data_IF_832657341385
#
_entry.id   IF_832657341385
#
_cell.length_a   1.000
_cell.length_b   1.000
_cell.length_c   1.000
_cell.angle_alpha   90.00
_cell.angle_beta   90.00
_cell.angle_gamma   90.00
#
_symmetry.space_group_name_H-M   'P 1'
#
loop_
_entity.id
_entity.type
_entity.pdbx_description
1 polymer ?
2 non-polymer ?
3 non-polymer ?
4 non-polymer ?
5 water ?
#
# COMPACT_ATOMS: atom_id res chain seq x y z
N UNK A 1 15.47 27.16 -17.20
CA UNK A 1 14.19 27.47 -17.80
C UNK A 1 13.00 27.23 -16.86
N UNK A 2 12.09 28.20 -16.81
CA UNK A 2 10.88 28.06 -16.00
C UNK A 2 10.05 26.89 -16.51
N UNK A 3 9.58 26.06 -15.58
CA UNK A 3 8.75 24.91 -15.93
C UNK A 3 7.35 25.06 -15.35
N UNK A 4 6.39 24.42 -16.00
CA UNK A 4 5.03 24.32 -15.49
C UNK A 4 4.85 22.95 -14.84
N UNK A 5 4.63 22.98 -13.53
CA UNK A 5 4.48 21.78 -12.71
C UNK A 5 3.03 21.67 -12.27
N UNK A 6 2.39 20.54 -12.55
CA UNK A 6 1.01 20.34 -12.14
C UNK A 6 0.94 19.22 -11.11
N UNK A 7 0.31 19.50 -9.98
CA UNK A 7 0.08 18.51 -8.95
C UNK A 7 -1.40 18.21 -8.80
N UNK A 8 -1.76 16.94 -8.85
CA UNK A 8 -3.15 16.53 -8.68
C UNK A 8 -3.24 15.72 -7.39
N UNK A 9 -4.11 16.18 -6.48
CA UNK A 9 -4.30 15.55 -5.17
C UNK A 9 -5.76 15.72 -4.80
N UNK A 10 -6.24 14.91 -3.85
CA UNK A 10 -7.60 15.14 -3.37
C UNK A 10 -7.63 16.36 -2.43
N UNK A 11 -8.83 16.92 -2.27
CA UNK A 11 -9.04 17.93 -1.24
C UNK A 11 -9.20 17.30 0.13
N UNK A 12 -8.41 17.75 1.10
CA UNK A 12 -8.55 17.32 2.48
C UNK A 12 -9.40 18.28 3.32
N UNK A 13 -9.74 19.42 2.73
CA UNK A 13 -10.61 20.39 3.38
C UNK A 13 -10.10 20.74 4.79
N UNK A 14 -10.97 20.67 5.79
CA UNK A 14 -10.59 21.08 7.14
C UNK A 14 -9.45 20.22 7.72
N UNK A 15 -9.31 19.00 7.23
CA UNK A 15 -8.24 18.14 7.72
C UNK A 15 -6.86 18.73 7.43
N UNK A 16 -6.76 19.48 6.33
CA UNK A 16 -5.48 20.08 5.92
C UNK A 16 -5.05 21.24 6.81
N UNK A 17 -6.02 21.92 7.42
CA UNK A 17 -5.69 23.00 8.35
C UNK A 17 -5.49 22.46 9.76
N UNK A 18 -6.22 21.41 10.10
CA UNK A 18 -6.00 20.74 11.37
C UNK A 18 -4.60 20.12 11.43
N UNK A 19 -4.08 19.70 10.29
CA UNK A 19 -2.72 19.19 10.23
C UNK A 19 -1.97 19.70 9.00
N UNK A 20 -1.22 20.81 9.15
CA UNK A 20 -0.44 21.36 8.04
C UNK A 20 0.65 20.41 7.52
N UNK A 21 0.98 19.34 8.26
CA UNK A 21 1.92 18.33 7.75
C UNK A 21 1.26 17.23 6.93
N UNK A 22 -0.06 17.35 6.73
CA UNK A 22 -0.80 16.48 5.82
C UNK A 22 -0.48 16.98 4.40
N UNK A 23 0.63 16.51 3.86
CA UNK A 23 1.17 17.10 2.63
C UNK A 23 0.52 16.56 1.35
N UNK A 24 -0.05 15.36 1.43
CA UNK A 24 -0.63 14.72 0.26
C UNK A 24 -2.04 15.14 -0.06
N UNK A 25 -2.28 16.45 -0.16
CA UNK A 25 -3.59 16.99 -0.49
C UNK A 25 -3.42 18.31 -1.24
N UNK A 26 -4.52 18.82 -1.81
CA UNK A 26 -4.46 20.05 -2.59
C UNK A 26 -3.99 21.21 -1.75
N UNK A 27 -4.49 21.27 -0.52
CA UNK A 27 -4.31 22.44 0.31
C UNK A 27 -2.85 22.66 0.71
N UNK A 28 -2.12 21.57 0.97
CA UNK A 28 -0.73 21.67 1.37
C UNK A 28 0.24 21.31 0.25
N UNK A 29 -0.21 20.51 -0.72
CA UNK A 29 0.48 20.32 -2.00
C UNK A 29 1.95 19.93 -1.92
N UNK A 30 2.24 18.94 -1.09
CA UNK A 30 3.61 18.43 -0.90
C UNK A 30 4.53 19.41 -0.21
N UNK A 31 4.01 20.57 0.19
CA UNK A 31 4.85 21.54 0.87
C UNK A 31 5.96 22.10 0.00
N UNK A 32 5.77 22.09 -1.32
CA UNK A 32 6.81 22.54 -2.26
C UNK A 32 6.49 23.83 -2.99
N UNK A 33 5.34 24.45 -2.74
CA UNK A 33 4.97 25.64 -3.50
C UNK A 33 5.95 26.79 -3.32
N UNK A 34 6.31 27.11 -2.08
CA UNK A 34 7.20 28.26 -1.84
C UNK A 34 8.50 28.04 -2.61
N UNK A 35 9.05 26.84 -2.53
CA UNK A 35 10.30 26.52 -3.19
C UNK A 35 10.17 26.61 -4.72
N UNK A 36 9.16 25.95 -5.29
CA UNK A 36 8.97 26.03 -6.74
C UNK A 36 8.82 27.48 -7.22
N UNK A 37 8.02 28.26 -6.51
CA UNK A 37 7.78 29.63 -6.94
C UNK A 37 9.02 30.49 -6.81
N UNK A 38 9.83 30.22 -5.78
CA UNK A 38 11.08 30.96 -5.59
C UNK A 38 12.07 30.72 -6.73
N UNK A 39 11.92 29.57 -7.39
CA UNK A 39 12.78 29.18 -8.49
C UNK A 39 12.21 29.61 -9.84
N UNK A 40 11.06 30.29 -9.82
CA UNK A 40 10.49 30.81 -11.05
C UNK A 40 9.57 29.86 -11.79
N UNK A 41 9.29 28.69 -11.20
CA UNK A 41 8.38 27.74 -11.83
C UNK A 41 6.93 28.06 -11.51
N UNK A 42 6.02 27.59 -12.36
CA UNK A 42 4.61 27.67 -12.04
C UNK A 42 4.14 26.37 -11.42
N UNK A 43 3.35 26.46 -10.36
CA UNK A 43 2.83 25.26 -9.68
C UNK A 43 1.32 25.32 -9.66
N UNK A 44 0.69 24.47 -10.45
CA UNK A 44 -0.77 24.44 -10.53
C UNK A 44 -1.22 23.19 -9.80
N UNK A 45 -2.11 23.35 -8.84
CA UNK A 45 -2.58 22.24 -8.04
C UNK A 45 -4.10 22.14 -8.13
N UNK A 46 -4.61 20.93 -8.37
CA UNK A 46 -6.04 20.74 -8.50
C UNK A 46 -6.46 19.33 -8.11
N UNK A 47 -7.71 19.19 -7.69
CA UNK A 47 -8.31 17.87 -7.51
C UNK A 47 -9.20 17.52 -8.70
N UNK A 48 -9.38 18.46 -9.62
CA UNK A 48 -10.38 18.33 -10.69
C UNK A 48 -9.74 17.68 -11.92
N UNK A 49 -9.84 16.35 -12.01
CA UNK A 49 -8.98 15.56 -12.87
C UNK A 49 -9.72 14.67 -13.84
N UNK A 50 -11.06 14.71 -13.81
CA UNK A 50 -11.87 13.86 -14.66
C UNK A 50 -12.82 14.65 -15.57
N UNK A 51 -12.90 14.26 -16.83
CA UNK A 51 -13.82 14.88 -17.77
C UNK A 51 -13.10 15.80 -18.73
N UNK A 52 -13.70 16.03 -19.91
CA UNK A 52 -13.08 16.88 -20.94
C UNK A 52 -12.91 18.31 -20.47
N UNK A 53 -13.74 18.74 -19.53
CA UNK A 53 -13.78 20.14 -19.12
C UNK A 53 -13.11 20.39 -17.77
N UNK A 54 -12.42 19.38 -17.24
CA UNK A 54 -11.83 19.51 -15.91
C UNK A 54 -10.60 20.41 -15.93
N UNK A 55 -10.23 20.92 -14.75
CA UNK A 55 -9.10 21.82 -14.64
C UNK A 55 -7.82 21.18 -15.19
N UNK A 56 -7.61 19.90 -14.91
CA UNK A 56 -6.39 19.23 -15.36
C UNK A 56 -6.25 19.31 -16.88
N UNK A 57 -7.34 19.09 -17.61
CA UNK A 57 -7.30 19.12 -19.06
C UNK A 57 -6.90 20.51 -19.62
N UNK A 58 -7.14 21.56 -18.85
CA UNK A 58 -6.68 22.89 -19.26
C UNK A 58 -5.16 22.99 -19.32
N UNK A 59 -4.48 22.17 -18.51
CA UNK A 59 -3.04 22.29 -18.35
C UNK A 59 -2.24 21.20 -19.04
N UNK A 60 -2.88 20.07 -19.34
CA UNK A 60 -2.21 19.02 -20.09
C UNK A 60 -1.51 19.50 -21.36
N UNK A 61 -2.13 20.43 -22.12
CA UNK A 61 -1.47 20.83 -23.39
C UNK A 61 -0.08 21.45 -23.21
N UNK A 62 0.21 22.08 -22.06
CA UNK A 62 1.50 22.77 -21.94
C UNK A 62 2.32 22.52 -20.67
N UNK A 63 1.86 21.64 -19.79
CA UNK A 63 2.64 21.32 -18.59
C UNK A 63 3.93 20.56 -18.94
N UNK A 64 4.94 20.68 -18.08
CA UNK A 64 6.17 19.90 -18.22
C UNK A 64 6.22 18.66 -17.33
N UNK A 65 5.66 18.79 -16.13
CA UNK A 65 5.71 17.75 -15.12
C UNK A 65 4.31 17.56 -14.55
N UNK A 66 3.89 16.30 -14.41
CA UNK A 66 2.62 15.98 -13.77
C UNK A 66 2.89 15.06 -12.58
N UNK A 67 2.42 15.47 -11.40
CA UNK A 67 2.61 14.73 -10.15
C UNK A 67 1.24 14.30 -9.63
N UNK A 68 1.10 13.03 -9.23
CA UNK A 68 -0.11 12.63 -8.49
C UNK A 68 0.22 11.45 -7.60
N UNK A 69 -0.78 11.00 -6.85
CA UNK A 69 -0.65 9.87 -5.94
C UNK A 69 -1.71 8.82 -6.28
N UNK A 70 -1.49 7.58 -5.83
CA UNK A 70 -2.49 6.54 -6.12
C UNK A 70 -3.78 6.76 -5.34
N UNK A 71 -3.83 7.72 -4.42
CA UNK A 71 -5.07 8.03 -3.69
C UNK A 71 -6.04 8.92 -4.46
N UNK A 72 -5.56 9.60 -5.50
CA UNK A 72 -6.40 10.46 -6.33
C UNK A 72 -5.63 10.63 -7.63
N UNK A 73 -5.55 9.54 -8.40
CA UNK A 73 -4.56 9.52 -9.48
C UNK A 73 -5.01 10.30 -10.70
N UNK A 74 -4.10 11.04 -11.31
CA UNK A 74 -4.35 11.65 -12.61
C UNK A 74 -3.97 10.61 -13.67
N UNK A 75 -4.99 10.02 -14.31
CA UNK A 75 -4.74 8.95 -15.28
C UNK A 75 -4.00 9.48 -16.50
N UNK A 76 -2.92 8.80 -16.86
CA UNK A 76 -2.12 9.24 -17.99
C UNK A 76 -2.29 8.26 -19.12
N UNK A 77 -3.28 8.55 -19.94
CA UNK A 77 -3.63 7.74 -21.10
C UNK A 77 -2.82 8.14 -22.32
N UNK A 78 -2.78 7.26 -23.32
CA UNK A 78 -2.15 7.58 -24.59
C UNK A 78 -2.82 8.83 -25.18
N UNK A 79 -4.15 8.92 -25.03
CA UNK A 79 -4.92 10.07 -25.53
C UNK A 79 -4.43 11.39 -24.93
N UNK A 80 -4.23 11.39 -23.62
CA UNK A 80 -3.70 12.58 -22.95
C UNK A 80 -2.25 12.90 -23.34
N UNK A 81 -1.41 11.86 -23.42
CA UNK A 81 -0.02 12.06 -23.79
C UNK A 81 0.10 12.73 -25.16
N UNK A 82 -0.75 12.33 -26.10
CA UNK A 82 -0.71 12.86 -27.46
C UNK A 82 -1.05 14.36 -27.50
N UNK A 83 -1.80 14.82 -26.51
CA UNK A 83 -2.20 16.23 -26.41
C UNK A 83 -1.17 17.10 -25.71
N UNK A 84 -0.18 16.46 -25.09
CA UNK A 84 0.71 17.14 -24.16
C UNK A 84 1.99 17.58 -24.87
N UNK A 85 2.04 18.84 -25.30
CA UNK A 85 3.16 19.33 -26.09
C UNK A 85 4.47 19.34 -25.32
N UNK A 86 4.43 19.69 -24.04
CA UNK A 86 5.64 19.92 -23.28
C UNK A 86 5.94 18.85 -22.26
N UNK A 87 5.04 17.89 -22.08
CA UNK A 87 5.19 16.93 -21.00
C UNK A 87 6.49 16.14 -21.16
N UNK A 88 7.27 16.06 -20.07
CA UNK A 88 8.47 15.24 -20.03
C UNK A 88 8.46 14.23 -18.89
N UNK A 89 7.91 14.63 -17.74
CA UNK A 89 8.15 13.91 -16.50
C UNK A 89 6.86 13.62 -15.75
N UNK A 90 6.68 12.35 -15.39
CA UNK A 90 5.56 11.90 -14.57
C UNK A 90 6.14 11.40 -13.25
N UNK A 91 5.72 12.04 -12.16
CA UNK A 91 6.16 11.64 -10.82
C UNK A 91 4.99 11.15 -9.99
N UNK A 92 5.18 10.00 -9.34
CA UNK A 92 4.24 9.56 -8.33
C UNK A 92 4.79 9.93 -6.96
N UNK A 93 4.04 10.78 -6.23
CA UNK A 93 4.42 11.14 -4.87
C UNK A 93 3.94 10.03 -3.95
N UNK A 94 4.68 8.92 -3.96
CA UNK A 94 4.24 7.69 -3.33
C UNK A 94 4.76 6.53 -4.15
N UNK A 95 4.04 5.42 -4.09
CA UNK A 95 4.42 4.22 -4.79
C UNK A 95 3.17 3.74 -5.50
N UNK A 96 3.32 3.44 -6.76
CA UNK A 96 2.21 3.02 -7.56
C UNK A 96 2.21 3.84 -8.82
N UNK A 97 2.16 3.15 -9.94
CA UNK A 97 2.02 3.91 -11.18
C UNK A 97 1.09 3.18 -12.15
N UNK A 98 0.15 2.43 -11.58
CA UNK A 98 -0.83 1.67 -12.37
C UNK A 98 -1.79 2.58 -13.16
N UNK A 99 -1.87 3.86 -12.79
CA UNK A 99 -2.71 4.84 -13.48
C UNK A 99 -2.03 5.48 -14.69
N UNK A 100 -0.84 4.99 -15.03
CA UNK A 100 -0.06 5.51 -16.16
C UNK A 100 0.07 4.42 -17.22
N UNK A 101 -0.22 4.77 -18.48
CA UNK A 101 0.07 3.87 -19.60
C UNK A 101 1.57 3.91 -19.86
N UNK A 102 2.30 2.96 -19.27
CA UNK A 102 3.76 3.02 -19.30
C UNK A 102 4.33 2.82 -20.69
N UNK A 103 3.70 1.98 -21.48
CA UNK A 103 4.13 1.76 -22.85
C UNK A 103 3.98 3.04 -23.69
N UNK A 104 2.86 3.73 -23.52
CA UNK A 104 2.65 5.01 -24.21
C UNK A 104 3.62 6.07 -23.70
N UNK A 105 3.90 6.08 -22.40
CA UNK A 105 4.88 7.01 -21.85
C UNK A 105 6.25 6.75 -22.47
N UNK A 106 6.64 5.48 -22.55
CA UNK A 106 7.92 5.11 -23.14
C UNK A 106 7.97 5.54 -24.61
N UNK A 107 6.92 5.23 -25.37
CA UNK A 107 6.87 5.59 -26.78
C UNK A 107 7.02 7.09 -27.01
N UNK A 108 6.53 7.89 -26.05
CA UNK A 108 6.58 9.35 -26.14
C UNK A 108 7.88 9.94 -25.59
N UNK A 109 8.79 9.09 -25.15
CA UNK A 109 10.08 9.55 -24.65
C UNK A 109 10.08 10.10 -23.23
N UNK A 110 9.04 9.80 -22.46
CA UNK A 110 8.90 10.37 -21.14
C UNK A 110 9.74 9.66 -20.09
N UNK A 111 9.86 10.32 -18.94
CA UNK A 111 10.41 9.71 -17.74
C UNK A 111 9.28 9.54 -16.75
N UNK A 112 9.23 8.38 -16.09
CA UNK A 112 8.24 8.07 -15.09
C UNK A 112 8.99 7.57 -13.86
N UNK A 113 8.73 8.15 -12.68
CA UNK A 113 9.47 7.74 -11.49
C UNK A 113 8.58 7.81 -10.26
N UNK A 114 8.96 7.06 -9.21
CA UNK A 114 8.24 7.08 -7.94
C UNK A 114 9.21 6.98 -6.79
N UNK A 115 8.67 7.11 -5.57
CA UNK A 115 9.52 7.21 -4.38
C UNK A 115 9.70 5.81 -3.77
N UNK A 116 10.52 5.01 -4.43
CA UNK A 116 10.69 3.61 -4.07
C UNK A 116 11.07 3.40 -2.61
N UNK A 117 10.39 2.45 -1.97
CA UNK A 117 10.79 1.98 -0.65
C UNK A 117 10.28 2.81 0.51
N UNK A 118 9.57 3.90 0.24
CA UNK A 118 9.21 4.86 1.27
C UNK A 118 8.02 4.47 2.17
N UNK A 119 7.33 3.38 1.86
CA UNK A 119 6.19 2.95 2.67
C UNK A 119 6.45 1.71 3.52
N UNK A 120 7.65 1.13 3.43
CA UNK A 120 7.83 -0.22 3.94
C UNK A 120 7.70 -0.33 5.47
N UNK A 121 8.26 0.61 6.21
CA UNK A 121 8.13 0.55 7.68
C UNK A 121 6.66 0.72 8.07
N UNK A 122 5.98 1.63 7.38
CA UNK A 122 4.58 1.93 7.67
C UNK A 122 3.74 0.68 7.55
N UNK A 123 3.92 -0.04 6.46
CA UNK A 123 3.12 -1.25 6.24
C UNK A 123 3.47 -2.35 7.24
N UNK A 124 4.77 -2.53 7.52
CA UNK A 124 5.21 -3.52 8.50
C UNK A 124 4.60 -3.27 9.88
N UNK A 125 4.64 -2.02 10.34
CA UNK A 125 4.04 -1.67 11.61
C UNK A 125 2.55 -2.00 11.61
N UNK A 126 1.89 -1.66 10.51
CA UNK A 126 0.45 -1.85 10.43
C UNK A 126 0.12 -3.33 10.49
N UNK A 127 0.93 -4.16 9.86
CA UNK A 127 0.71 -5.60 9.93
C UNK A 127 0.85 -6.11 11.36
N UNK A 128 1.88 -5.66 12.07
CA UNK A 128 2.11 -6.10 13.45
C UNK A 128 0.94 -5.69 14.34
N UNK A 129 0.49 -4.44 14.17
CA UNK A 129 -0.67 -3.96 14.89
C UNK A 129 -1.86 -4.90 14.71
N UNK A 130 -2.15 -5.29 13.47
CA UNK A 130 -3.29 -6.14 13.17
C UNK A 130 -3.15 -7.55 13.74
N UNK A 131 -1.93 -8.08 13.77
CA UNK A 131 -1.69 -9.36 14.41
C UNK A 131 -2.14 -9.29 15.86
N UNK A 132 -1.73 -8.25 16.58
CA UNK A 132 -2.16 -8.08 17.95
C UNK A 132 -3.67 -7.85 18.09
N UNK A 133 -4.24 -6.98 17.23
CA UNK A 133 -5.68 -6.72 17.29
C UNK A 133 -6.48 -8.02 17.18
N UNK A 134 -6.09 -8.87 16.23
CA UNK A 134 -6.82 -10.12 16.04
C UNK A 134 -6.53 -11.10 17.18
N UNK A 135 -5.26 -11.27 17.52
CA UNK A 135 -4.89 -12.29 18.52
C UNK A 135 -5.49 -11.98 19.89
N UNK A 136 -5.41 -10.72 20.29
CA UNK A 136 -5.86 -10.26 21.59
C UNK A 136 -7.36 -9.86 21.61
N UNK A 137 -8.00 -9.92 20.45
CA UNK A 137 -9.45 -9.74 20.36
C UNK A 137 -9.91 -8.32 20.75
N UNK A 138 -9.20 -7.31 20.26
CA UNK A 138 -9.51 -5.93 20.58
C UNK A 138 -10.90 -5.48 20.08
N UNK A 139 -11.26 -5.85 18.86
CA UNK A 139 -12.46 -5.27 18.25
C UNK A 139 -13.76 -5.55 19.03
N UNK A 140 -14.02 -6.82 19.44
CA UNK A 140 -15.23 -7.04 20.22
C UNK A 140 -15.24 -6.24 21.52
N UNK A 141 -14.07 -6.04 22.12
CA UNK A 141 -13.96 -5.22 23.31
C UNK A 141 -14.35 -3.78 23.03
N UNK A 142 -13.74 -3.21 22.00
CA UNK A 142 -14.05 -1.84 21.62
C UNK A 142 -15.55 -1.68 21.35
N UNK A 143 -16.14 -2.65 20.66
CA UNK A 143 -17.54 -2.55 20.29
C UNK A 143 -18.48 -2.60 21.49
N UNK A 144 -18.11 -3.32 22.55
CA UNK A 144 -18.88 -3.34 23.78
C UNK A 144 -18.89 -1.96 24.45
N UNK A 145 -17.74 -1.30 24.44
CA UNK A 145 -17.59 -0.01 25.09
C UNK A 145 -18.63 0.94 24.51
N UNK A 146 -18.63 1.04 23.19
CA UNK A 146 -19.52 1.94 22.47
C UNK A 146 -21.00 1.63 22.70
N UNK A 147 -21.30 0.36 22.95
CA UNK A 147 -22.68 -0.10 23.10
C UNK A 147 -23.18 -0.13 24.55
N UNK A 148 -22.35 0.35 25.48
CA UNK A 148 -22.72 0.42 26.88
C UNK A 148 -22.66 -0.92 27.59
N UNK A 149 -22.00 -1.89 26.96
CA UNK A 149 -21.94 -3.25 27.48
C UNK A 149 -20.70 -3.53 28.34
N UNK A 150 -20.76 -4.64 29.07
CA UNK A 150 -19.62 -5.13 29.82
C UNK A 150 -19.77 -6.64 30.00
N UNK A 151 -19.15 -7.37 29.09
CA UNK A 151 -19.29 -8.83 29.01
C UNK A 151 -17.90 -9.42 28.76
N UNK A 152 -17.18 -9.65 29.85
CA UNK A 152 -15.80 -10.16 29.77
C UNK A 152 -15.72 -11.51 29.04
N UNK A 153 -16.62 -12.43 29.37
CA UNK A 153 -16.58 -13.76 28.78
C UNK A 153 -16.68 -13.72 27.27
N UNK A 154 -17.49 -12.80 26.76
CA UNK A 154 -17.71 -12.69 25.33
C UNK A 154 -16.47 -12.21 24.58
N UNK A 155 -15.50 -11.66 25.31
CA UNK A 155 -14.23 -11.25 24.72
C UNK A 155 -13.16 -12.30 24.99
N UNK A 156 -13.08 -12.75 26.24
CA UNK A 156 -11.99 -13.64 26.67
C UNK A 156 -11.94 -14.96 25.91
N UNK A 157 -13.09 -15.47 25.48
CA UNK A 157 -13.12 -16.82 24.91
C UNK A 157 -12.39 -16.90 23.57
N UNK A 158 -12.13 -15.75 22.95
CA UNK A 158 -11.35 -15.71 21.73
C UNK A 158 -10.14 -14.78 21.85
N UNK A 159 -9.68 -14.53 23.07
CA UNK A 159 -8.53 -13.65 23.31
C UNK A 159 -7.32 -14.47 23.79
N UNK A 160 -6.20 -14.31 23.09
CA UNK A 160 -4.95 -15.02 23.38
C UNK A 160 -3.80 -14.03 23.46
N UNK A 161 -2.73 -14.42 24.16
CA UNK A 161 -1.47 -13.69 24.04
C UNK A 161 -0.79 -14.07 22.72
N UNK A 162 0.00 -13.14 22.18
CA UNK A 162 0.79 -13.43 21.01
C UNK A 162 1.99 -14.35 21.30
N UNK A 163 2.55 -14.22 22.49
CA UNK A 163 3.64 -15.07 22.93
C UNK A 163 3.34 -16.54 22.64
N UNK A 164 4.30 -17.25 22.08
CA UNK A 164 4.18 -18.69 21.90
C UNK A 164 3.46 -19.14 20.64
N UNK A 165 2.82 -18.19 19.93
CA UNK A 165 2.03 -18.53 18.75
C UNK A 165 2.90 -18.69 17.51
N UNK A 166 2.41 -19.49 16.56
CA UNK A 166 3.12 -19.67 15.29
C UNK A 166 2.60 -18.65 14.28
N UNK A 167 3.50 -17.78 13.81
CA UNK A 167 3.17 -16.73 12.86
C UNK A 167 3.95 -17.00 11.60
N UNK A 168 3.26 -17.07 10.47
CA UNK A 168 3.92 -17.26 9.18
C UNK A 168 3.69 -16.09 8.25
N UNK A 169 4.77 -15.56 7.66
CA UNK A 169 4.59 -14.58 6.60
C UNK A 169 4.79 -15.23 5.23
N UNK A 170 3.81 -14.99 4.36
CA UNK A 170 3.84 -15.50 2.98
C UNK A 170 4.52 -14.40 2.19
N UNK A 171 5.83 -14.55 1.99
CA UNK A 171 6.64 -13.48 1.46
C UNK A 171 7.52 -12.86 2.52
N UNK A 172 8.81 -12.73 2.21
CA UNK A 172 9.78 -12.09 3.10
C UNK A 172 10.66 -11.11 2.33
N UNK A 173 9.99 -10.22 1.60
CA UNK A 173 10.66 -9.07 1.00
C UNK A 173 10.90 -8.01 2.07
N UNK A 174 11.07 -6.77 1.67
CA UNK A 174 11.39 -5.71 2.61
C UNK A 174 10.38 -5.62 3.75
N UNK A 175 9.10 -5.60 3.41
CA UNK A 175 8.05 -5.47 4.41
C UNK A 175 8.05 -6.68 5.36
N UNK A 176 8.08 -7.89 4.81
CA UNK A 176 8.08 -9.08 5.63
C UNK A 176 9.26 -9.15 6.58
N UNK A 177 10.42 -8.72 6.11
CA UNK A 177 11.61 -8.72 6.96
C UNK A 177 11.51 -7.72 8.13
N UNK A 178 11.01 -6.51 7.86
CA UNK A 178 10.77 -5.52 8.91
C UNK A 178 9.76 -6.05 9.92
N UNK A 179 8.75 -6.76 9.42
CA UNK A 179 7.77 -7.39 10.29
C UNK A 179 8.42 -8.39 11.24
N UNK A 180 9.24 -9.27 10.67
CA UNK A 180 9.87 -10.32 11.45
C UNK A 180 10.78 -9.72 12.53
N UNK A 181 11.47 -8.63 12.20
CA UNK A 181 12.31 -7.96 13.16
C UNK A 181 11.50 -7.39 14.33
N UNK A 182 10.30 -6.89 14.04
CA UNK A 182 9.44 -6.37 15.09
C UNK A 182 8.74 -7.47 15.92
N UNK A 183 8.57 -8.65 15.31
CA UNK A 183 7.97 -9.77 16.02
C UNK A 183 8.94 -10.48 16.96
N UNK A 184 10.23 -10.37 16.69
CA UNK A 184 11.23 -11.11 17.46
C UNK A 184 11.03 -11.06 18.99
N UNK A 185 10.90 -9.86 19.58
CA UNK A 185 10.84 -9.82 21.05
C UNK A 185 9.55 -10.36 21.67
N UNK A 186 8.56 -10.68 20.85
CA UNK A 186 7.29 -11.22 21.39
C UNK A 186 7.35 -12.70 21.78
N UNK A 187 8.42 -13.40 21.38
CA UNK A 187 8.59 -14.79 21.79
C UNK A 187 7.67 -15.76 21.07
N UNK A 188 7.55 -15.56 19.75
CA UNK A 188 6.70 -16.39 18.91
C UNK A 188 7.52 -17.46 18.20
N UNK A 189 6.83 -18.38 17.54
CA UNK A 189 7.42 -19.32 16.61
C UNK A 189 7.25 -18.76 15.19
N UNK A 190 8.29 -18.11 14.69
CA UNK A 190 8.21 -17.38 13.41
C UNK A 190 8.62 -18.25 12.24
N UNK A 191 7.77 -18.29 11.23
CA UNK A 191 8.03 -19.02 10.00
C UNK A 191 7.89 -18.07 8.83
N UNK A 192 8.67 -18.29 7.79
CA UNK A 192 8.50 -17.50 6.59
C UNK A 192 8.71 -18.34 5.33
N UNK A 193 7.99 -17.96 4.28
CA UNK A 193 8.14 -18.59 2.98
C UNK A 193 8.42 -17.52 1.96
N UNK A 194 9.36 -17.80 1.07
CA UNK A 194 9.75 -16.85 0.04
C UNK A 194 10.60 -17.56 -1.01
N UNK A 195 10.74 -16.95 -2.18
CA UNK A 195 11.59 -17.49 -3.23
C UNK A 195 13.03 -17.49 -2.77
N UNK A 196 13.33 -16.59 -1.85
CA UNK A 196 14.70 -16.35 -1.41
C UNK A 196 14.79 -16.49 0.11
N UNK A 197 15.60 -17.44 0.57
CA UNK A 197 15.83 -17.62 1.99
C UNK A 197 16.64 -16.46 2.54
N UNK A 198 16.31 -15.99 3.74
CA UNK A 198 17.11 -14.95 4.36
C UNK A 198 18.46 -15.53 4.75
N UNK A 199 19.44 -14.66 5.01
CA UNK A 199 20.75 -15.07 5.48
C UNK A 199 20.66 -15.77 6.83
N UNK A 200 21.53 -16.77 7.07
CA UNK A 200 21.53 -17.48 8.36
C UNK A 200 21.55 -16.52 9.56
N UNK A 201 22.32 -15.44 9.46
CA UNK A 201 22.43 -14.48 10.54
C UNK A 201 21.11 -13.76 10.79
N UNK A 202 20.38 -13.47 9.70
CA UNK A 202 19.11 -12.78 9.83
C UNK A 202 18.05 -13.72 10.38
N UNK A 203 18.13 -14.99 9.98
CA UNK A 203 17.26 -16.00 10.57
C UNK A 203 17.53 -16.14 12.06
N UNK A 204 18.80 -16.10 12.44
CA UNK A 204 19.14 -16.19 13.85
C UNK A 204 18.63 -14.98 14.64
N UNK A 205 18.83 -13.78 14.10
CA UNK A 205 18.40 -12.55 14.78
C UNK A 205 16.89 -12.44 14.96
N UNK A 206 16.13 -12.87 13.96
CA UNK A 206 14.68 -12.80 14.04
C UNK A 206 14.11 -14.06 14.66
N UNK A 207 14.90 -15.13 14.66
CA UNK A 207 14.43 -16.45 15.05
C UNK A 207 13.50 -17.05 14.01
N UNK A 208 13.44 -16.45 12.83
CA UNK A 208 12.51 -16.92 11.81
C UNK A 208 13.07 -18.12 11.05
N UNK A 209 12.22 -19.14 10.85
CA UNK A 209 12.64 -20.35 10.15
C UNK A 209 12.02 -20.41 8.75
N UNK A 210 12.86 -20.73 7.78
CA UNK A 210 12.47 -20.81 6.37
C UNK A 210 11.66 -22.10 6.11
N UNK A 211 10.52 -21.95 5.47
CA UNK A 211 9.73 -23.10 5.03
C UNK A 211 9.59 -23.09 3.52
N UNK A 212 10.38 -23.93 2.87
CA UNK A 212 10.49 -23.95 1.42
C UNK A 212 9.14 -24.23 0.75
N UNK A 213 8.37 -25.13 1.34
CA UNK A 213 7.09 -25.55 0.76
C UNK A 213 5.95 -24.80 1.44
N UNK A 214 5.30 -23.91 0.70
CA UNK A 214 4.23 -23.08 1.27
C UNK A 214 3.10 -23.92 1.86
N UNK A 215 2.78 -25.03 1.20
CA UNK A 215 1.70 -25.89 1.67
C UNK A 215 2.03 -26.62 2.97
N UNK A 216 3.32 -26.72 3.28
CA UNK A 216 3.74 -27.24 4.58
C UNK A 216 3.61 -26.18 5.67
N UNK A 217 3.87 -24.92 5.33
CA UNK A 217 3.85 -23.86 6.33
C UNK A 217 2.44 -23.49 6.76
N UNK A 218 1.55 -23.30 5.81
CA UNK A 218 0.22 -22.74 6.11
C UNK A 218 -0.56 -23.44 7.23
N UNK A 219 -0.66 -24.79 7.19
CA UNK A 219 -1.46 -25.44 8.23
C UNK A 219 -0.89 -25.34 9.65
N UNK A 220 0.38 -25.00 9.79
CA UNK A 220 1.01 -24.82 11.10
C UNK A 220 0.71 -23.49 11.78
N UNK A 221 0.26 -22.52 11.00
CA UNK A 221 0.16 -21.13 11.47
C UNK A 221 -1.09 -20.78 12.27
N UNK A 222 -0.87 -20.15 13.42
CA UNK A 222 -1.95 -19.50 14.15
C UNK A 222 -2.33 -18.20 13.45
N UNK A 223 -1.33 -17.55 12.86
CA UNK A 223 -1.52 -16.30 12.12
C UNK A 223 -0.80 -16.40 10.80
N UNK A 224 -1.47 -15.99 9.73
CA UNK A 224 -0.87 -15.92 8.40
C UNK A 224 -0.87 -14.47 7.96
N UNK A 225 0.29 -13.98 7.52
CA UNK A 225 0.42 -12.59 7.04
C UNK A 225 0.78 -12.61 5.56
N UNK A 226 -0.05 -11.97 4.76
CA UNK A 226 0.17 -11.95 3.31
C UNK A 226 1.14 -10.83 2.94
N UNK A 227 2.24 -11.20 2.30
CA UNK A 227 3.28 -10.25 1.92
C UNK A 227 3.86 -10.56 0.54
N UNK A 228 3.00 -10.77 -0.45
CA UNK A 228 3.45 -11.05 -1.81
C UNK A 228 2.67 -10.20 -2.79
N UNK A 229 3.23 -10.01 -4.00
CA UNK A 229 2.54 -9.32 -5.09
C UNK A 229 1.35 -10.12 -5.60
N UNK A 230 0.41 -9.43 -6.25
CA UNK A 230 -0.69 -10.09 -6.94
C UNK A 230 -0.24 -10.52 -8.34
N UNK A 231 -0.27 -11.83 -8.59
CA UNK A 231 0.13 -12.38 -9.89
C UNK A 231 -0.90 -13.44 -10.30
N UNK A 232 -0.72 -14.00 -11.50
CA UNK A 232 -1.59 -15.08 -11.95
C UNK A 232 -1.52 -16.24 -10.96
N UNK A 233 -0.35 -16.46 -10.39
CA UNK A 233 -0.17 -17.52 -9.40
C UNK A 233 -0.88 -17.23 -8.08
N UNK A 234 -0.75 -16.00 -7.58
CA UNK A 234 -1.31 -15.68 -6.26
C UNK A 234 -2.77 -15.20 -6.32
N UNK A 235 -3.25 -14.88 -7.52
CA UNK A 235 -4.61 -14.38 -7.65
C UNK A 235 -5.62 -15.43 -7.18
N UNK A 236 -6.41 -15.08 -6.17
CA UNK A 236 -7.45 -15.96 -5.66
C UNK A 236 -6.93 -17.26 -5.07
N UNK A 237 -5.66 -17.28 -4.70
CA UNK A 237 -5.05 -18.50 -4.18
C UNK A 237 -5.72 -18.93 -2.88
N UNK A 238 -6.12 -17.97 -2.06
CA UNK A 238 -6.86 -18.28 -0.85
C UNK A 238 -8.34 -18.49 -1.18
N UNK A 239 -8.61 -19.68 -1.72
CA UNK A 239 -9.95 -20.10 -2.10
C UNK A 239 -10.50 -21.12 -1.09
N UNK A 240 -11.63 -21.71 -1.41
CA UNK A 240 -12.27 -22.64 -0.48
C UNK A 240 -11.34 -23.76 -0.07
N UNK A 241 -10.63 -24.32 -1.05
CA UNK A 241 -9.77 -25.47 -0.81
C UNK A 241 -8.60 -25.13 0.12
N UNK A 242 -7.87 -24.06 -0.22
CA UNK A 242 -6.69 -23.71 0.56
C UNK A 242 -7.07 -23.25 1.96
N UNK A 243 -8.12 -22.44 2.05
CA UNK A 243 -8.59 -21.98 3.36
C UNK A 243 -8.95 -23.19 4.23
N UNK A 244 -9.50 -24.22 3.60
CA UNK A 244 -9.89 -25.41 4.34
C UNK A 244 -8.70 -26.14 4.96
N UNK A 245 -7.53 -26.03 4.33
CA UNK A 245 -6.32 -26.66 4.83
C UNK A 245 -5.72 -25.91 6.02
N UNK A 246 -6.14 -24.67 6.26
CA UNK A 246 -5.61 -23.86 7.34
C UNK A 246 -6.13 -24.33 8.70
N UNK A 247 -5.40 -24.03 9.76
CA UNK A 247 -5.83 -24.31 11.12
C UNK A 247 -7.21 -23.72 11.34
N UNK A 248 -8.11 -24.50 11.92
CA UNK A 248 -9.38 -23.97 12.36
C UNK A 248 -9.13 -22.80 13.30
N UNK A 249 -9.70 -21.64 12.97
CA UNK A 249 -9.56 -20.46 13.80
C UNK A 249 -8.40 -19.57 13.41
N UNK A 250 -7.73 -19.90 12.30
CA UNK A 250 -6.58 -19.15 11.83
C UNK A 250 -6.92 -17.66 11.71
N UNK A 251 -5.94 -16.82 12.03
CA UNK A 251 -6.10 -15.37 11.89
C UNK A 251 -5.29 -14.93 10.70
N UNK A 252 -5.89 -14.10 9.84
CA UNK A 252 -5.22 -13.68 8.62
C UNK A 252 -5.11 -12.15 8.52
N UNK A 253 -3.90 -11.69 8.23
CA UNK A 253 -3.62 -10.26 8.06
C UNK A 253 -3.16 -10.02 6.63
N UNK A 254 -3.78 -9.07 5.93
CA UNK A 254 -3.50 -8.84 4.52
C UNK A 254 -3.50 -7.36 4.15
N UNK A 255 -2.31 -6.78 4.16
CA UNK A 255 -2.09 -5.41 3.65
C UNK A 255 -1.38 -5.46 2.30
N UNK A 256 -1.44 -6.61 1.64
CA UNK A 256 -0.79 -6.81 0.35
C UNK A 256 -1.74 -6.42 -0.79
N UNK A 257 -2.55 -7.37 -1.25
CA UNK A 257 -3.58 -7.10 -2.27
C UNK A 257 -4.84 -7.91 -1.92
N UNK A 258 -5.99 -7.29 -2.07
CA UNK A 258 -7.25 -7.94 -1.73
C UNK A 258 -7.52 -9.19 -2.54
N UNK A 259 -7.19 -9.13 -3.83
CA UNK A 259 -7.52 -10.22 -4.76
C UNK A 259 -6.67 -11.47 -4.59
N UNK A 260 -5.68 -11.42 -3.70
CA UNK A 260 -4.96 -12.64 -3.34
C UNK A 260 -5.91 -13.61 -2.64
N UNK A 261 -6.93 -13.05 -1.99
CA UNK A 261 -8.02 -13.84 -1.42
C UNK A 261 -9.15 -13.97 -2.43
N UNK A 262 -9.80 -15.12 -2.49
CA UNK A 262 -11.12 -15.21 -3.09
C UNK A 262 -12.09 -14.52 -2.16
N UNK A 263 -12.73 -13.46 -2.62
CA UNK A 263 -13.56 -12.64 -1.73
C UNK A 263 -14.61 -13.47 -0.99
N UNK A 264 -15.40 -14.24 -1.73
CA UNK A 264 -16.47 -15.01 -1.12
C UNK A 264 -15.97 -16.16 -0.27
N UNK A 265 -14.83 -16.75 -0.65
CA UNK A 265 -14.27 -17.85 0.13
C UNK A 265 -13.90 -17.38 1.53
N UNK A 266 -13.41 -16.15 1.63
CA UNK A 266 -13.10 -15.57 2.93
C UNK A 266 -14.38 -15.37 3.73
N UNK A 267 -15.39 -14.77 3.10
CA UNK A 267 -16.68 -14.56 3.77
C UNK A 267 -17.23 -15.88 4.31
N UNK A 268 -17.24 -16.91 3.48
CA UNK A 268 -17.76 -18.21 3.88
C UNK A 268 -17.00 -18.80 5.07
N UNK A 269 -15.68 -18.70 5.05
CA UNK A 269 -14.87 -19.32 6.10
C UNK A 269 -14.88 -18.50 7.39
N UNK A 270 -15.15 -17.21 7.27
CA UNK A 270 -15.33 -16.39 8.45
C UNK A 270 -16.69 -16.69 9.11
N UNK A 271 -17.71 -16.90 8.28
CA UNK A 271 -19.04 -17.21 8.80
C UNK A 271 -19.12 -18.56 9.50
N UNK A 272 -18.34 -19.52 9.01
CA UNK A 272 -18.32 -20.86 9.61
C UNK A 272 -17.39 -20.91 10.80
N UNK A 273 -16.42 -19.99 10.85
CA UNK A 273 -15.48 -19.95 11.96
C UNK A 273 -14.12 -20.54 11.63
N UNK A 274 -13.97 -21.10 10.43
CA UNK A 274 -12.69 -21.69 10.07
C UNK A 274 -11.59 -20.64 10.03
N UNK A 275 -11.90 -19.46 9.52
CA UNK A 275 -11.06 -18.29 9.75
C UNK A 275 -11.60 -17.58 10.98
N UNK A 276 -10.75 -17.41 12.00
CA UNK A 276 -11.15 -16.80 13.24
C UNK A 276 -11.23 -15.28 13.17
N UNK A 277 -10.49 -14.70 12.23
CA UNK A 277 -10.44 -13.26 12.09
C UNK A 277 -9.68 -12.89 10.85
N UNK A 278 -10.10 -11.81 10.20
CA UNK A 278 -9.44 -11.32 8.99
C UNK A 278 -9.28 -9.81 9.12
N UNK A 279 -8.05 -9.33 8.92
CA UNK A 279 -7.76 -7.90 9.06
C UNK A 279 -6.82 -7.41 7.97
N UNK A 280 -7.16 -6.29 7.36
CA UNK A 280 -6.28 -5.73 6.36
C UNK A 280 -6.82 -4.39 5.89
N UNK A 281 -6.09 -3.75 5.00
CA UNK A 281 -6.51 -2.46 4.48
C UNK A 281 -6.60 -2.45 2.95
N UNK A 282 -6.53 -3.65 2.35
CA UNK A 282 -6.66 -3.79 0.90
C UNK A 282 -7.92 -4.58 0.53
N UNK A 283 -8.53 -4.17 -0.58
CA UNK A 283 -9.86 -4.63 -0.95
C UNK A 283 -9.96 -4.86 -2.44
N UNK A 284 -10.94 -5.67 -2.85
CA UNK A 284 -11.32 -5.78 -4.26
C UNK A 284 -12.84 -5.71 -4.37
N UNK A 285 -13.37 -4.70 -5.07
CA UNK A 285 -12.64 -3.57 -5.68
C UNK A 285 -12.15 -2.58 -4.63
N UNK A 286 -11.35 -1.62 -5.08
CA UNK A 286 -10.78 -0.61 -4.19
C UNK A 286 -10.79 0.74 -4.91
N UNK A 287 -11.38 1.77 -4.30
CA UNK A 287 -12.04 1.79 -2.98
C UNK A 287 -13.17 0.76 -2.87
N UNK A 288 -13.38 0.25 -1.67
CA UNK A 288 -14.43 -0.74 -1.44
C UNK A 288 -15.80 -0.07 -1.52
N UNK A 289 -16.70 -0.62 -2.36
CA UNK A 289 -18.08 -0.15 -2.42
C UNK A 289 -18.75 -0.20 -1.05
N UNK A 290 -19.80 0.60 -0.89
CA UNK A 290 -20.54 0.68 0.37
C UNK A 290 -21.02 -0.70 0.80
N UNK A 291 -21.35 -1.55 -0.16
CA UNK A 291 -21.88 -2.87 0.14
C UNK A 291 -20.84 -3.99 0.12
N UNK A 292 -19.55 -3.64 0.12
CA UNK A 292 -18.51 -4.66 0.12
C UNK A 292 -18.70 -5.61 1.30
N UNK A 293 -18.78 -6.93 1.01
CA UNK A 293 -19.13 -7.91 2.05
C UNK A 293 -18.14 -8.01 3.21
N UNK A 294 -16.87 -7.67 2.97
CA UNK A 294 -15.87 -7.76 4.02
C UNK A 294 -16.14 -6.74 5.12
N UNK A 295 -16.93 -5.71 4.80
CA UNK A 295 -17.30 -4.70 5.78
C UNK A 295 -18.22 -5.27 6.87
N UNK A 296 -18.99 -6.30 6.53
CA UNK A 296 -20.11 -6.73 7.37
C UNK A 296 -20.00 -8.16 7.87
N UNK A 297 -18.92 -8.83 7.50
CA UNK A 297 -18.71 -10.21 7.92
C UNK A 297 -18.24 -10.27 9.38
N UNK A 298 -18.51 -11.40 10.05
CA UNK A 298 -18.08 -11.58 11.45
C UNK A 298 -16.56 -11.48 11.61
N UNK A 299 -16.12 -10.92 12.73
CA UNK A 299 -14.71 -10.93 13.11
C UNK A 299 -13.76 -10.20 12.19
N UNK A 300 -14.30 -9.27 11.41
CA UNK A 300 -13.45 -8.47 10.55
C UNK A 300 -12.83 -7.33 11.34
N UNK A 301 -11.56 -7.03 11.03
CA UNK A 301 -10.88 -5.87 11.60
C UNK A 301 -10.28 -5.05 10.47
N UNK A 302 -11.13 -4.71 9.51
CA UNK A 302 -10.71 -3.98 8.32
C UNK A 302 -10.57 -2.49 8.56
N UNK A 303 -9.81 -1.84 7.69
CA UNK A 303 -9.87 -0.39 7.55
C UNK A 303 -9.78 -0.04 6.07
N UNK A 304 -10.09 1.23 5.71
CA UNK A 304 -9.79 1.67 4.34
C UNK A 304 -8.28 1.64 4.10
N UNK A 305 -7.86 1.84 2.86
CA UNK A 305 -6.48 1.62 2.47
C UNK A 305 -5.57 2.79 2.84
N UNK A 306 -5.12 2.86 4.09
CA UNK A 306 -4.38 4.04 4.51
C UNK A 306 -3.03 3.79 5.21
N UNK A 307 -2.61 2.53 5.35
CA UNK A 307 -1.37 2.26 6.09
C UNK A 307 -0.13 2.94 5.49
N UNK A 308 -0.14 3.16 4.19
CA UNK A 308 0.98 3.82 3.52
C UNK A 308 0.79 5.31 3.31
N UNK A 309 -0.17 5.90 4.00
CA UNK A 309 -0.37 7.34 3.89
C UNK A 309 -0.47 8.00 5.27
N UNK A 310 0.22 7.40 6.24
CA UNK A 310 0.45 8.10 7.49
C UNK A 310 1.21 9.39 7.18
N UNK A 311 1.18 10.33 8.12
CA UNK A 311 1.88 11.60 7.93
C UNK A 311 3.38 11.36 7.67
N UNK A 312 3.99 10.40 8.37
CA UNK A 312 5.42 10.15 8.17
C UNK A 312 5.73 9.61 6.78
N UNK A 313 4.87 8.74 6.26
CA UNK A 313 5.03 8.27 4.89
C UNK A 313 4.88 9.46 3.92
N UNK A 314 3.86 10.29 4.15
CA UNK A 314 3.64 11.44 3.29
C UNK A 314 4.85 12.38 3.26
N UNK A 315 5.48 12.59 4.41
CA UNK A 315 6.67 13.42 4.44
C UNK A 315 7.79 12.83 3.58
N UNK A 316 7.98 11.52 3.65
CA UNK A 316 8.94 10.87 2.76
C UNK A 316 8.55 11.01 1.29
N UNK A 317 7.27 10.89 0.97
CA UNK A 317 6.82 11.04 -0.41
C UNK A 317 7.13 12.44 -0.92
N UNK A 318 6.82 13.44 -0.09
CA UNK A 318 7.04 14.82 -0.47
C UNK A 318 8.55 15.09 -0.64
N UNK A 319 9.36 14.61 0.30
CA UNK A 319 10.80 14.82 0.22
C UNK A 319 11.40 14.17 -1.03
N UNK A 320 10.95 12.96 -1.36
CA UNK A 320 11.48 12.27 -2.53
C UNK A 320 11.06 12.96 -3.82
N UNK A 321 9.84 13.49 -3.83
CA UNK A 321 9.34 14.22 -5.00
C UNK A 321 10.15 15.50 -5.18
N UNK A 322 10.39 16.24 -4.09
CA UNK A 322 11.19 17.45 -4.16
C UNK A 322 12.60 17.14 -4.67
N UNK A 323 13.21 16.08 -4.17
CA UNK A 323 14.54 15.68 -4.62
C UNK A 323 14.56 15.40 -6.11
N UNK A 324 13.58 14.64 -6.60
CA UNK A 324 13.53 14.35 -8.04
C UNK A 324 13.26 15.60 -8.87
N UNK A 325 12.40 16.51 -8.40
CA UNK A 325 12.21 17.76 -9.12
C UNK A 325 13.52 18.54 -9.21
N UNK A 326 14.25 18.65 -8.10
CA UNK A 326 15.51 19.38 -8.11
C UNK A 326 16.47 18.74 -9.12
N UNK A 327 16.59 17.41 -9.08
CA UNK A 327 17.46 16.71 -10.02
C UNK A 327 17.02 16.95 -11.48
N UNK A 328 15.72 16.91 -11.73
CA UNK A 328 15.18 17.17 -13.06
C UNK A 328 15.59 18.58 -13.54
N UNK A 329 15.44 19.58 -12.68
CA UNK A 329 15.79 20.95 -13.07
C UNK A 329 17.28 21.06 -13.37
N UNK A 330 18.12 20.29 -12.66
CA UNK A 330 19.57 20.38 -12.80
C UNK A 330 20.16 19.40 -13.81
N UNK A 331 19.32 18.56 -14.41
CA UNK A 331 19.78 17.56 -15.35
C UNK A 331 20.55 16.40 -14.75
N UNK A 332 20.21 16.03 -13.51
CA UNK A 332 20.89 14.93 -12.82
C UNK A 332 20.00 13.70 -12.77
N UNK A 333 20.59 12.51 -12.87
CA UNK A 333 19.82 11.27 -12.77
C UNK A 333 19.18 11.11 -11.41
N UNK A 334 18.01 10.50 -11.39
CA UNK A 334 17.34 10.10 -10.16
C UNK A 334 18.02 8.85 -9.61
N UNK A 335 17.74 8.50 -8.34
CA UNK A 335 18.15 7.18 -7.86
C UNK A 335 17.64 6.10 -8.82
N UNK A 336 18.49 5.15 -9.16
CA UNK A 336 18.18 4.15 -10.18
C UNK A 336 16.88 3.42 -9.84
N UNK A 337 16.71 3.08 -8.58
CA UNK A 337 15.54 2.32 -8.15
C UNK A 337 14.21 3.09 -8.26
N UNK A 338 14.27 4.40 -8.46
CA UNK A 338 13.05 5.21 -8.62
C UNK A 338 12.49 5.19 -10.03
N UNK A 339 13.31 4.86 -11.02
CA UNK A 339 12.85 4.90 -12.41
C UNK A 339 11.94 3.74 -12.77
N UNK A 340 10.82 4.08 -13.41
CA UNK A 340 9.95 3.10 -14.08
C UNK A 340 10.19 3.20 -15.60
N UNK A 341 10.22 4.42 -16.12
CA UNK A 341 10.63 4.72 -17.49
C UNK A 341 11.69 5.82 -17.40
N UNK A 342 12.80 5.65 -18.11
CA UNK A 342 13.84 6.68 -18.15
C UNK A 342 14.06 7.12 -19.58
N UNK A 343 13.70 8.36 -19.89
CA UNK A 343 13.88 8.90 -21.24
C UNK A 343 13.41 7.93 -22.31
N UNK A 344 12.21 7.41 -22.15
CA UNK A 344 11.60 6.53 -23.12
C UNK A 344 11.93 5.06 -22.98
N UNK A 345 12.77 4.70 -22.01
CA UNK A 345 13.16 3.30 -21.82
C UNK A 345 12.49 2.69 -20.59
N UNK A 346 11.59 1.73 -20.83
CA UNK A 346 10.85 1.05 -19.77
C UNK A 346 11.81 0.10 -19.09
N UNK A 347 11.93 0.19 -17.76
CA UNK A 347 12.76 -0.74 -17.00
C UNK A 347 12.34 -2.19 -17.28
N UNK A 348 13.31 -3.13 -17.33
CA UNK A 348 12.98 -4.51 -17.72
C UNK A 348 11.88 -5.16 -16.87
N UNK A 349 11.80 -4.85 -15.58
CA UNK A 349 10.77 -5.47 -14.74
C UNK A 349 9.38 -5.16 -15.22
N UNK A 350 9.24 -4.04 -15.91
CA UNK A 350 7.93 -3.51 -16.26
C UNK A 350 7.52 -3.86 -17.68
N UNK A 351 8.40 -4.53 -18.40
CA UNK A 351 8.07 -4.99 -19.75
C UNK A 351 7.27 -6.28 -19.70
X LIG B 1 21.50 8.26 -5.54
X LIG B 1 22.92 8.28 -5.19
X LIG B 1 21.01 6.89 -5.47
X LIG B 1 20.77 9.10 -4.59
X LIG B 1 21.28 8.79 -6.89
X LIG C 1 -17.47 -18.52 17.49
X LIG C 1 -17.07 -19.87 17.87
X LIG C 1 -17.43 -18.40 16.04
X LIG C 1 -18.82 -18.25 17.96
X LIG C 1 -16.55 -17.55 18.08
X LIG D 1 16.82 -12.11 2.16
X LIG D 1 15.87 -11.45 1.34
X LIG D 1 18.21 -11.49 1.96
X LIG D 1 18.13 -10.13 2.33
X LIG D 1 19.25 -12.16 2.86
X LIG D 1 18.83 -12.19 4.21
X LIG E 1 0.74 25.26 -1.61
X LIG E 1 0.39 25.04 -0.25
X LIG E 1 -0.50 25.57 -2.44
X LIG E 1 -1.24 26.61 -1.85
X LIG E 1 -1.35 24.32 -2.61
X LIG E 1 -2.38 24.55 -3.54
X LIG F 1 0.88 5.10 -1.31
X LIG F 1 1.80 5.77 -2.16
X LIG F 1 1.43 3.72 -1.05
X LIG F 1 1.33 2.99 -2.24
X LIG F 1 0.61 3.01 0.04
X LIG F 1 1.33 1.94 0.62
X LIG G 1 8.83 20.02 0.96
X LIG G 1 10.06 20.66 1.19
X LIG G 1 8.33 19.33 2.21
X LIG G 1 9.21 18.25 2.44
X LIG G 1 8.33 20.33 3.36
X LIG G 1 7.78 21.61 3.02
X LIG H 1 1.25 -3.63 -1.22
X LIG H 1 0.00 -3.22 -0.73
X LIG H 1 2.31 -3.49 -0.12
X LIG H 1 1.90 -4.14 1.06
X LIG H 1 2.57 -2.02 0.16
X LIG H 1 3.01 -1.39 -1.00
X LIG I 1 23.27 12.15 -13.83
X LIG I 1 23.99 12.63 -13.06
X LIG I 1 24.69 13.13 -12.29
X LIG J 1 -19.68 -6.37 -6.09
X LIG J 1 -19.00 -7.41 -6.76
X LIG J 1 -18.85 -5.10 -6.15
X LIG J 1 -18.03 -5.11 -7.28
X LIG J 1 -17.99 -4.99 -4.89
X LIG J 1 -18.81 -4.81 -3.75
X LIG K 1 -5.19 -18.12 17.56
X LIG K 1 -6.33 -17.72 18.29
X LIG K 1 -4.54 -19.35 18.17
X LIG K 1 -4.73 -20.45 17.31
X LIG K 1 -5.15 -19.68 19.53
X LIG K 1 -4.51 -20.82 20.06
X LIG L 1 3.58 16.51 -28.77
X LIG L 1 4.78 16.50 -28.02
X LIG L 1 2.99 15.12 -28.78
X LIG L 1 3.67 14.35 -29.76
X LIG L 1 3.18 14.48 -27.42
X LIG L 1 3.21 13.07 -27.54
X LIG M 1 3.28 0.19 -10.18
X LIG M 1 2.02 0.22 -9.56
X LIG M 1 4.19 1.24 -9.55
X LIG M 1 5.38 1.23 -10.27
X LIG M 1 4.49 0.92 -8.10
X LIG M 1 5.52 -0.04 -8.02
X LIG N 1 9.82 -8.18 -2.83
X LIG N 1 9.90 -8.25 -4.23
X LIG N 1 10.20 -6.76 -2.40
X LIG N 1 11.60 -6.60 -2.46
X LIG N 1 9.66 -6.36 -1.03
X LIG N 1 8.25 -6.48 -0.98
X LIG O 1 -9.76 -12.24 16.83
X LIG O 1 -10.41 -12.29 15.86
X LIG O 1 -11.07 -12.32 14.92
X LIG P 1 12.31 20.15 2.67
X LIG P 1 13.33 20.95 2.11
X LIG P 1 11.36 20.95 3.54
X LIG P 1 11.42 20.50 4.87
X LIG P 1 11.65 22.45 3.47
X LIG P 1 10.49 23.21 3.73
X LIG Q 1 12.81 -11.36 -1.58
X LIG Q 1 11.41 -11.32 -1.39
X LIG Q 1 13.28 -10.19 -2.44
X LIG Q 1 14.18 -10.68 -3.42
X LIG Q 1 13.99 -9.20 -1.52
X LIG Q 1 13.91 -7.86 -2.01
#
# INVERSE_FOLDING_TARGET
>A
DSKKIVGVFYKANEYATKNPNFLGCVENALGIRDWLESQGHQYIVTDDKEGPDCELEKHIPDLHVLISTPFHPAYVTAERIKKAKNLKLLLTAGIGSDHIDLQAAAAAGLTVAEVTGSNVVSVAEDELMRILILMRNFVPGYNQVVKGEWNVAGIAYRAYDLEGKTIGTVGAGRIGKLLLQRLKPFGCNLLYHDRLQMAPELEKETGAKFVEDLNEMLPKCDVIVINMPLTEKTRGMFNKELIGKLKKGVLIVNNARGAIMERQAVVDAVESGHIGGYSGDVWDPQPAPKDHPWRYMPNQAMTPHTSGTTIDAQLRYAAGTKDMLERYFKGEDFPTENYIVKDGELAPQYR
>B hetero
1 SO4 S O1 O2 O3 O4
>C hetero
1 SO4 S O1 O2 O3 O4
>D hetero
1 GOL C1 O1 C2 O2 C3 O3
>E hetero
1 GOL C1 O1 C2 O2 C3 O3
>F hetero
1 GOL C1 O1 C2 O2 C3 O3
>G hetero
1 GOL C1 O1 C2 O2 C3 O3
>H hetero
1 GOL C1 O1 C2 O2 C3 O3
>I hetero
1 AZI N1 N2 N3
>J hetero
1 GOL C1 O1 C2 O2 C3 O3
>K hetero
1 GOL C1 O1 C2 O2 C3 O3
>L hetero
1 GOL C1 O1 C2 O2 C3 O3
>M hetero
1 GOL C1 O1 C2 O2 C3 O3
>N hetero
1 GOL C1 O1 C2 O2 C3 O3
>O hetero
1 AZI N1 N2 N3
>P hetero
1 GOL C1 O1 C2 O2 C3 O3
>Q hetero
1 GOL C1 O1 C2 O2 C3 O3
#
